data_IF_430616847317
#
_entry.id   IF_430616847317
#
_cell.length_a   1.000
_cell.length_b   1.000
_cell.length_c   1.000
_cell.angle_alpha   90.00
_cell.angle_beta   90.00
_cell.angle_gamma   90.00
#
_symmetry.space_group_name_H-M   'P 1'
#
loop_
_entity.id
_entity.type
_entity.pdbx_description
1 polymer ?
#
# COMPACT_ATOMS: atom_id res chain seq x y z
N UNK A 1 -14.04 -6.59 2.17
CA UNK A 1 -13.24 -7.62 1.93
C UNK A 1 -13.25 -7.83 -0.03
N UNK A 2 -11.84 -7.75 -0.03
CA UNK A 2 -11.85 -8.22 -1.81
C UNK A 2 -12.16 -9.77 -2.36
N UNK A 3 -12.88 -9.75 -3.27
CA UNK A 3 -13.21 -11.02 -3.28
C UNK A 3 -11.98 -11.83 -4.22
N UNK A 4 -12.05 -12.92 -4.03
CA UNK A 4 -10.62 -14.15 -4.33
C UNK A 4 -10.15 -13.71 -5.43
N UNK A 5 -10.38 -13.66 -6.19
CA UNK A 5 -10.37 -13.73 -8.46
C UNK A 5 -9.68 -12.09 -8.45
N UNK A 6 -10.50 -11.48 -7.93
CA UNK A 6 -9.98 -9.65 -7.51
C UNK A 6 -8.33 -9.80 -7.12
N UNK A 7 -8.45 -10.48 -6.29
CA UNK A 7 -6.85 -10.80 -5.17
C UNK A 7 -5.67 -11.14 -6.21
N UNK A 8 -5.51 -12.11 -6.78
CA UNK A 8 -4.43 -12.26 -8.31
C UNK A 8 -4.20 -11.27 -8.87
N UNK A 9 -4.95 -10.54 -9.15
CA UNK A 9 -4.74 -9.25 -10.23
C UNK A 9 -4.34 -7.91 -9.54
N UNK A 10 -3.86 -8.04 -8.32
CA UNK A 10 -3.45 -6.72 -7.40
C UNK A 10 -2.40 -6.32 -7.13
N UNK A 11 -1.70 -5.38 -7.23
CA UNK A 11 -0.50 -4.68 -6.55
C UNK A 11 -0.87 -4.72 -4.99
N UNK A 12 0.45 -4.91 -4.30
CA UNK A 12 0.76 -4.58 -3.22
C UNK A 12 1.92 -4.37 -2.99
N UNK A 13 2.08 -3.50 -2.27
CA UNK A 13 3.84 -2.95 -1.44
C UNK A 13 3.40 -3.88 -0.16
N UNK A 14 4.81 -4.39 -0.05
CA UNK A 14 4.75 -5.12 1.44
C UNK A 14 6.13 -4.68 1.63
N UNK A 15 6.19 -5.02 3.14
CA UNK A 15 7.70 -5.41 3.94
C UNK A 15 7.44 -6.80 4.12
N UNK A 16 8.55 -7.38 4.83
CA UNK A 16 8.84 -8.49 5.06
C UNK A 16 7.44 -9.16 6.57
N UNK A 17 6.73 -8.53 6.80
CA UNK A 17 5.48 -9.11 7.93
C UNK A 17 3.97 -8.20 7.54
N UNK A 18 3.72 -7.09 6.85
CA UNK A 18 2.80 -6.72 6.60
C UNK A 18 3.03 -6.12 4.96
N UNK A 19 1.58 -5.92 4.98
CA UNK A 19 0.99 -4.85 3.42
C UNK A 19 0.72 -3.58 3.72
N UNK A 20 1.83 -2.85 3.17
CA UNK A 20 1.84 -1.11 3.28
C UNK A 20 0.73 -0.76 2.32
N UNK A 21 0.70 -1.05 1.11
CA UNK A 21 -0.30 -0.62 0.36
C UNK A 21 -0.86 -1.18 -0.65
N UNK A 22 -2.18 -1.09 -0.86
CA UNK A 22 -3.19 -1.83 -2.29
C UNK A 22 -3.01 -1.25 -3.24
N UNK A 23 -2.24 -1.17 -3.84
CA UNK A 23 -2.33 -0.21 -5.29
C UNK A 23 -3.49 0.45 -5.60
N UNK A 24 -3.63 1.46 -5.67
CA UNK A 24 -5.21 1.99 -6.11
C UNK A 24 -6.41 1.62 -5.48
N UNK A 25 -6.22 1.66 -3.97
CA UNK A 25 -6.68 1.11 -3.00
C UNK A 25 -6.69 2.04 -1.95
N UNK A 26 -6.46 1.11 -1.27
CA UNK A 26 -5.81 1.68 0.40
C UNK A 26 -4.47 1.44 1.30
N UNK A 27 -4.11 2.45 1.99
CA UNK A 27 -3.14 2.13 2.83
C UNK A 27 -2.80 1.65 4.06
N UNK A 28 -2.08 0.85 4.84
CA UNK A 28 -2.51 0.48 6.12
C UNK A 28 -2.30 1.36 7.30
N UNK A 29 -3.07 1.48 7.82
CA UNK A 29 -2.94 2.57 9.22
C UNK A 29 -1.30 2.54 9.57
N UNK A 30 -0.69 1.62 9.58
CA UNK A 30 0.70 1.29 10.04
C UNK A 30 1.80 2.05 9.92
N UNK A 31 1.47 2.77 8.26
CA UNK A 31 2.47 3.17 7.56
C UNK A 31 1.95 4.77 7.32
N UNK A 32 0.87 4.74 7.33
CA UNK A 32 0.44 6.72 7.26
C UNK A 32 1.35 7.71 7.86
N UNK A 33 1.65 8.53 7.22
CA UNK A 33 1.76 9.67 8.18
C UNK A 33 1.52 10.38 9.26
N UNK A 34 1.91 11.23 9.85
CA UNK A 34 1.49 11.69 10.88
C UNK A 34 2.45 13.16 10.73
N UNK A 35 1.93 14.54 11.95
CA UNK A 35 2.91 15.41 11.76
C UNK A 35 4.08 15.00 12.68
N UNK A 36 4.12 13.72 13.21
CA UNK A 36 5.28 13.65 13.97
C UNK A 36 6.44 12.63 12.79
N UNK A 37 5.83 12.17 11.58
CA UNK A 37 6.85 11.81 10.57
C UNK A 37 7.83 12.36 10.30
N UNK A 38 9.06 11.78 10.46
CA UNK A 38 10.41 12.64 10.18
C UNK A 38 10.96 12.64 8.51
N UNK A 39 10.61 11.28 8.48
CA UNK A 39 10.93 10.85 6.93
C UNK A 39 9.88 9.92 6.40
N UNK A 40 10.03 10.67 4.95
CA UNK A 40 8.82 10.07 4.17
C UNK A 40 9.51 8.98 3.10
N UNK A 41 8.89 8.03 2.51
CA UNK A 41 9.33 7.38 1.16
C UNK A 41 7.92 7.96 0.37
N UNK A 42 8.42 8.46 -0.45
CA UNK A 42 7.23 8.42 -1.79
C UNK A 42 7.25 7.66 -2.48
N UNK A 43 6.07 6.37 -2.90
CA UNK A 43 5.54 5.94 -3.83
C UNK A 43 5.13 6.72 -5.24
N UNK A 44 5.37 6.11 -6.35
CA UNK A 44 4.36 6.52 -7.00
C UNK A 44 4.17 5.17 -8.31
N UNK A 45 2.48 4.58 -8.71
CA UNK A 45 2.26 3.57 -9.70
C UNK A 45 1.77 3.94 -10.84
N UNK A 46 2.48 3.87 -11.98
CA UNK A 46 2.22 4.85 -13.11
C UNK A 46 1.62 3.77 -14.21
N UNK A 47 0.85 3.80 -14.83
CA UNK A 47 0.53 3.20 -16.31
C UNK A 47 0.79 3.64 -17.49
N UNK A 48 1.26 2.99 -18.47
CA UNK A 48 1.92 3.85 -19.66
C UNK A 48 0.67 4.25 -20.58
#
# INVERSE_FOLDING_TARGET
KIPAHEKENIYVVEDEKNIIWVVGQRISELYKTSPETEKVLKLQVSWF
#
